data_IF_714241692209
#
_entry.id   IF_714241692209
#
_cell.length_a   1.000
_cell.length_b   1.000
_cell.length_c   1.000
_cell.angle_alpha   90.00
_cell.angle_beta   90.00
_cell.angle_gamma   90.00
#
_symmetry.space_group_name_H-M   'P 1'
#
loop_
_entity.id
_entity.type
_entity.pdbx_description
1 polymer ?
#
# COMPACT_ATOMS: atom_id res chain seq x y z
N UNK A 1 2.63 26.54 14.48
CA UNK A 1 2.68 25.07 14.95
C UNK A 1 3.82 24.83 14.57
N UNK A 2 4.72 23.65 15.21
CA UNK A 2 6.47 22.74 14.70
C UNK A 2 5.55 21.84 13.84
N UNK A 3 4.82 20.86 14.96
CA UNK A 3 4.28 19.73 14.61
C UNK A 3 2.44 19.90 13.97
N UNK A 4 1.89 19.09 13.30
CA UNK A 4 1.00 18.84 12.82
C UNK A 4 0.15 18.48 14.65
N UNK A 5 0.43 17.49 15.84
CA UNK A 5 0.18 17.18 17.13
C UNK A 5 1.27 16.53 17.90
N UNK A 6 0.95 15.98 18.98
CA UNK A 6 2.21 14.69 19.27
C UNK A 6 1.19 13.96 20.01
N UNK A 7 1.12 12.46 19.74
CA UNK A 7 0.89 11.44 20.13
C UNK A 7 1.66 10.69 21.37
N UNK A 8 1.41 9.87 22.25
CA UNK A 8 1.85 9.25 23.08
C UNK A 8 2.15 7.56 22.43
N UNK A 9 3.09 7.04 22.03
CA UNK A 9 3.38 5.25 21.94
C UNK A 9 2.49 5.54 20.01
N UNK A 10 2.94 4.54 19.79
CA UNK A 10 2.32 4.19 18.58
C UNK A 10 1.23 4.00 18.27
N UNK A 11 0.25 4.24 17.02
CA UNK A 11 -1.39 3.78 17.18
C UNK A 11 -1.53 2.70 16.20
N UNK A 12 -0.48 2.01 15.78
CA UNK A 12 -0.55 0.91 14.78
C UNK A 12 0.15 -0.27 15.13
N UNK A 13 -0.06 -1.35 14.40
CA UNK A 13 0.88 -2.29 14.75
C UNK A 13 2.33 -1.99 14.26
N UNK A 14 2.99 -2.88 15.36
CA UNK A 14 4.42 -2.99 14.41
C UNK A 14 4.31 -3.60 12.79
N UNK A 15 4.97 -2.68 11.94
CA UNK A 15 5.39 -3.06 10.46
C UNK A 15 6.94 -3.81 10.42
N UNK A 16 7.48 -4.25 11.50
CA UNK A 16 8.23 -5.57 11.93
C UNK A 16 9.66 -4.91 11.13
N UNK A 17 10.05 -3.60 10.53
CA UNK A 17 10.97 -3.11 9.67
C UNK A 17 12.39 -3.01 10.54
N UNK A 18 13.36 -3.95 10.11
CA UNK A 18 14.67 -4.10 10.52
C UNK A 18 15.09 -2.73 9.90
N UNK A 19 16.51 -1.73 10.63
CA UNK A 19 17.46 -0.97 10.14
C UNK A 19 18.51 -1.15 8.94
N UNK A 20 17.87 -2.50 8.04
CA UNK A 20 18.49 -2.89 6.46
C UNK A 20 17.37 -2.78 5.67
N UNK A 21 15.76 -2.93 6.10
CA UNK A 21 15.12 -2.92 5.47
C UNK A 21 14.76 -0.95 5.65
N UNK A 22 14.69 -0.42 6.31
CA UNK A 22 14.73 1.36 6.11
C UNK A 22 15.48 1.23 5.54
N UNK A 23 16.50 1.24 5.49
CA UNK A 23 17.82 1.95 5.03
C UNK A 23 17.52 1.78 2.67
N UNK A 24 16.41 0.66 2.32
CA UNK A 24 16.31 0.50 0.88
C UNK A 24 15.29 1.45 1.07
N UNK A 25 14.33 2.13 1.49
CA UNK A 25 13.60 3.35 1.29
C UNK A 25 14.19 4.43 0.97
N UNK A 26 13.79 5.15 -0.48
CA UNK A 26 14.72 6.36 -0.37
C UNK A 26 14.54 7.29 0.46
N UNK A 27 14.99 8.37 1.04
CA UNK A 27 14.71 9.64 1.79
C UNK A 27 14.04 10.52 1.16
N UNK A 28 13.21 10.85 1.46
CA UNK A 28 12.02 12.32 0.83
C UNK A 28 12.12 13.18 2.08
N UNK A 29 12.18 14.86 1.63
CA UNK A 29 11.71 15.80 2.06
C UNK A 29 10.31 16.23 2.61
N UNK A 30 9.95 16.61 4.07
CA UNK A 30 8.62 16.26 4.73
C UNK A 30 8.84 17.34 5.38
N UNK A 31 7.16 18.24 5.43
CA UNK A 31 7.04 18.99 6.05
C UNK A 31 7.12 18.74 7.37
N UNK A 32 7.74 19.91 8.60
CA UNK A 32 7.23 19.35 10.03
C UNK A 32 6.03 19.60 10.48
N UNK A 33 5.00 20.71 10.02
CA UNK A 33 3.69 20.86 10.41
C UNK A 33 2.93 19.73 9.88
N UNK A 34 2.88 18.51 9.47
CA UNK A 34 2.58 17.39 8.72
C UNK A 34 2.80 16.43 9.49
N UNK A 35 3.64 16.17 10.91
CA UNK A 35 3.79 15.23 11.52
C UNK A 35 3.28 15.39 12.53
N UNK A 36 3.28 13.47 12.92
CA UNK A 36 2.70 13.41 14.34
C UNK A 36 3.99 12.80 15.55
N UNK A 37 5.00 13.03 15.67
CA UNK A 37 5.86 12.31 16.58
C UNK A 37 5.01 11.62 17.75
N UNK A 38 5.54 10.07 17.73
CA UNK A 38 5.02 9.53 18.56
C UNK A 38 5.53 9.39 20.15
N UNK A 39 6.59 10.30 20.19
CA UNK A 39 7.18 10.51 21.96
C UNK A 39 6.81 11.89 22.44
N UNK A 40 6.68 11.66 23.43
CA UNK A 40 6.31 13.14 23.85
C UNK A 40 7.87 13.70 24.96
N UNK A 41 8.60 12.41 25.17
CA UNK A 41 9.79 13.14 25.97
C UNK A 41 10.76 13.69 25.20
N UNK A 42 11.21 15.04 24.91
CA UNK A 42 12.35 15.38 24.24
C UNK A 42 13.78 15.71 25.25
N UNK A 43 14.35 14.78 25.30
CA UNK A 43 15.95 15.11 26.27
C UNK A 43 16.84 15.87 25.60
N UNK A 44 17.04 17.18 26.20
CA UNK A 44 17.94 18.50 25.76
C UNK A 44 19.54 18.13 25.60
N UNK A 45 19.71 17.20 26.81
CA UNK A 45 21.52 16.62 26.27
C UNK A 45 21.61 16.34 24.65
N UNK A 46 20.76 15.12 24.72
CA UNK A 46 20.17 15.02 23.18
C UNK A 46 20.23 15.90 21.79
N UNK A 47 19.37 16.69 22.14
CA UNK A 47 19.18 17.99 21.79
C UNK A 47 20.38 18.59 20.93
N UNK A 48 21.24 19.09 22.12
CA UNK A 48 22.71 19.97 22.11
C UNK A 48 23.56 18.74 21.69
N UNK A 49 23.57 17.99 21.93
CA UNK A 49 25.06 16.73 21.40
C UNK A 49 25.48 16.80 19.89
N UNK A 50 26.53 17.37 19.44
CA UNK A 50 26.94 16.72 18.46
C UNK A 50 26.67 15.95 17.67
N UNK A 51 26.89 14.93 18.29
CA UNK A 51 26.44 13.54 17.57
C UNK A 51 24.72 13.39 17.73
N UNK A 52 24.28 14.06 17.96
CA UNK A 52 22.91 13.44 17.64
C UNK A 52 22.06 12.84 16.64
N UNK A 53 23.27 12.89 15.70
CA UNK A 53 23.00 12.15 14.73
C UNK A 53 23.42 10.66 15.09
N UNK A 54 24.14 10.39 15.55
CA UNK A 54 24.81 8.92 15.76
C UNK A 54 24.40 7.63 16.10
N UNK A 55 23.42 7.23 16.22
CA UNK A 55 23.18 6.02 16.92
C UNK A 55 21.66 5.73 15.60
N UNK A 56 22.21 5.07 14.35
CA UNK A 56 20.90 4.89 13.31
C UNK A 56 21.23 5.27 12.13
N UNK A 57 20.01 5.54 11.77
CA UNK A 57 19.86 5.87 9.97
C UNK A 57 19.68 7.57 10.28
N UNK A 58 20.82 8.24 9.10
CA UNK A 58 21.15 9.50 8.81
C UNK A 58 19.94 10.44 8.34
N UNK A 59 18.59 9.83 8.42
CA UNK A 59 17.46 10.55 8.26
C UNK A 59 16.44 9.78 9.07
N UNK A 60 15.26 10.72 8.91
CA UNK A 60 13.98 10.39 9.85
C UNK A 60 13.54 8.85 9.53
N UNK A 61 12.74 8.63 10.48
CA UNK A 61 11.74 7.73 10.07
C UNK A 61 10.42 7.95 10.27
N UNK A 62 9.40 7.94 9.22
CA UNK A 62 7.62 8.22 9.35
C UNK A 62 7.30 7.17 8.87
N UNK A 63 6.22 6.82 9.37
CA UNK A 63 4.92 5.86 9.47
C UNK A 63 3.64 6.22 8.83
N UNK A 64 3.38 5.69 7.68
CA UNK A 64 1.79 6.66 7.52
C UNK A 64 0.93 5.64 8.01
N UNK A 65 0.07 5.73 8.45
CA UNK A 65 -0.59 5.02 9.18
C UNK A 65 -2.56 6.05 9.38
N UNK A 66 -3.26 5.41 8.79
CA UNK A 66 -4.92 5.97 8.77
C UNK A 66 -4.45 7.48 8.23
N UNK A 67 -3.51 7.22 7.05
CA UNK A 67 -3.57 9.18 6.34
C UNK A 67 -3.01 10.22 7.23
N UNK A 68 -2.43 9.54 8.23
CA UNK A 68 -1.69 10.11 8.94
C UNK A 68 -0.19 9.79 9.57
N UNK A 69 0.92 11.07 9.66
CA UNK A 69 2.73 10.87 9.35
C UNK A 69 2.88 10.69 10.85
N UNK A 70 3.36 9.60 10.96
CA UNK A 70 3.71 9.77 12.49
C UNK A 70 5.66 9.59 12.69
N UNK A 71 5.84 10.78 12.93
CA UNK A 71 7.23 10.67 12.96
C UNK A 71 8.10 9.76 14.15
N UNK A 72 8.41 8.68 14.21
CA UNK A 72 9.14 7.33 15.04
C UNK A 72 10.31 7.88 15.14
N UNK A 73 10.49 7.73 14.51
CA UNK A 73 12.63 8.61 14.78
C UNK A 73 12.99 10.00 14.45
N UNK A 74 13.79 10.60 14.52
CA UNK A 74 14.69 11.61 14.46
C UNK A 74 13.62 12.79 15.20
N UNK A 75 12.88 13.17 15.74
CA UNK A 75 12.57 13.92 16.76
C UNK A 75 13.34 15.07 17.04
N UNK A 76 14.44 14.90 17.88
CA UNK A 76 15.56 15.78 17.97
C UNK A 76 16.31 16.34 16.69
N UNK A 77 16.19 16.07 15.59
CA UNK A 77 16.66 16.50 14.39
C UNK A 77 15.78 17.30 13.65
N UNK A 78 14.35 16.58 13.78
CA UNK A 78 13.38 17.89 13.55
C UNK A 78 12.77 18.94 14.42
N UNK A 79 13.39 19.00 15.92
CA UNK A 79 13.20 20.21 16.45
C UNK A 79 14.71 20.66 16.25
N UNK A 80 16.08 20.15 16.21
CA UNK A 80 16.86 21.00 15.83
C UNK A 80 16.78 21.88 14.40
N UNK A 81 15.74 21.01 13.60
CA UNK A 81 15.91 21.75 12.39
C UNK A 81 14.58 23.20 11.98
N UNK A 82 13.89 22.74 12.80
CA UNK A 82 12.80 24.08 13.67
C UNK A 82 13.45 24.91 14.03
N UNK A 83 14.43 24.96 14.95
CA UNK A 83 15.30 26.45 15.56
C UNK A 83 15.87 26.68 15.00
N UNK A 84 16.41 26.16 13.85
CA UNK A 84 17.03 26.53 12.20
C UNK A 84 16.36 27.53 11.88
N UNK A 85 14.77 27.44 11.95
CA UNK A 85 13.75 27.93 11.05
C UNK A 85 13.61 27.39 9.62
N UNK A 86 14.05 25.98 9.92
CA UNK A 86 13.84 25.47 8.91
C UNK A 86 12.13 24.30 9.11
N UNK A 87 11.54 24.43 8.46
CA UNK A 87 10.12 23.99 8.03
C UNK A 87 10.30 22.54 7.76
N UNK A 88 11.35 22.35 6.84
CA UNK A 88 11.22 20.84 6.49
C UNK A 88 12.33 19.48 6.64
N UNK A 89 12.34 18.15 6.76
CA UNK A 89 13.48 17.44 7.29
C UNK A 89 13.22 16.87 6.11
N UNK A 90 14.39 15.88 5.74
CA UNK A 90 14.52 14.07 5.12
C UNK A 90 14.13 13.04 5.94
N UNK A 91 13.98 12.43 5.69
CA UNK A 91 12.86 11.29 6.30
C UNK A 91 12.20 10.15 5.38
N UNK A 92 12.52 9.02 5.55
CA UNK A 92 11.89 7.61 4.67
C UNK A 92 10.49 7.94 5.37
N UNK A 93 9.85 7.31 4.58
CA UNK A 93 8.57 6.69 4.73
C UNK A 93 7.99 5.98 4.66
N UNK A 94 7.26 5.02 5.39
CA UNK A 94 6.70 3.89 5.20
C UNK A 94 5.62 4.07 5.17
N UNK A 95 4.89 3.18 3.91
CA UNK A 95 3.37 3.20 4.25
C UNK A 95 2.83 1.85 4.99
N UNK A 96 2.39 2.09 5.95
CA UNK A 96 2.04 1.02 6.71
C UNK A 96 0.73 0.58 6.32
N UNK A 97 -0.28 1.44 5.82
CA UNK A 97 -1.67 1.49 5.33
C UNK A 97 -1.87 0.44 4.07
N UNK A 98 -0.95 1.03 2.72
CA UNK A 98 -0.34 0.27 1.80
C UNK A 98 0.10 -1.39 1.95
N UNK A 99 1.09 -1.53 3.46
CA UNK A 99 1.52 -2.53 3.69
C UNK A 99 0.37 -3.34 4.21
N UNK A 100 -0.57 -2.97 5.14
CA UNK A 100 -1.94 -3.58 5.96
C UNK A 100 -2.59 -4.32 4.02
N UNK A 101 -2.82 -3.47 3.64
CA UNK A 101 -4.10 -3.87 2.92
C UNK A 101 -3.45 -4.92 2.02
N UNK A 102 -1.89 -4.67 1.51
CA UNK A 102 -1.48 -5.94 0.53
C UNK A 102 -1.33 -7.57 1.65
N UNK A 103 -1.19 -7.46 2.78
CA UNK A 103 -0.95 -8.37 3.45
C UNK A 103 -2.63 -9.07 4.00
N UNK A 104 -3.54 -8.03 3.98
CA UNK A 104 -5.11 -8.65 4.11
C UNK A 104 -5.66 -8.76 2.79
N UNK A 105 -5.04 -8.35 1.69
CA UNK A 105 -4.96 -8.82 0.42
C UNK A 105 -4.46 -10.56 -0.12
N UNK A 106 -5.29 -11.32 -0.30
CA UNK A 106 -4.66 -12.91 -1.19
C UNK A 106 -4.54 -12.51 -2.58
N UNK A 107 -3.59 -11.98 -3.13
CA UNK A 107 -3.50 -12.34 -4.83
C UNK A 107 -4.57 -12.95 -5.29
N UNK A 108 -5.62 -13.63 -5.17
CA UNK A 108 -6.35 -14.46 -5.98
C UNK A 108 -7.73 -14.20 -4.95
N UNK A 109 -8.44 -13.57 -4.39
CA UNK A 109 -9.49 -13.39 -3.71
C UNK A 109 -10.73 -12.82 -4.52
N UNK A 110 -10.63 -12.25 -5.98
CA UNK A 110 -11.93 -11.83 -6.00
C UNK A 110 -12.29 -11.31 -7.92
N UNK A 111 -12.59 -12.32 -8.72
CA UNK A 111 -13.31 -11.43 -9.52
C UNK A 111 -14.36 -13.54 -9.63
N UNK A 112 -15.26 -13.74 -8.40
CA UNK A 112 -16.07 -14.67 -9.45
C UNK A 112 -17.49 -14.48 -8.51
N UNK A 113 -17.87 -13.72 -9.74
CA UNK A 113 -19.21 -12.78 -9.10
C UNK A 113 -20.12 -13.71 -8.70
N UNK A 114 -20.58 -13.04 -7.17
CA UNK A 114 -22.19 -13.30 -6.68
C UNK A 114 -23.03 -12.55 -7.35
N UNK A 115 -23.26 -12.84 -8.89
CA UNK A 115 -24.74 -12.53 -9.35
C UNK A 115 -25.91 -13.92 -9.01
N UNK A 116 -26.98 -13.84 -8.37
CA UNK A 116 -28.30 -14.71 -8.12
C UNK A 116 -28.74 -15.43 -9.00
N UNK A 117 -28.49 -16.58 -7.98
CA UNK A 117 -29.85 -17.34 -8.73
C UNK A 117 -31.13 -17.05 -9.77
N UNK A 118 -30.58 -17.42 -10.91
CA UNK A 118 -31.75 -17.26 -11.75
C UNK A 118 -32.50 -18.77 -11.73
N UNK A 119 -33.94 -19.12 -12.02
CA UNK A 119 -34.43 -20.66 -12.05
C UNK A 119 -34.10 -20.58 -12.80
N UNK A 120 -34.06 -21.88 -13.22
CA UNK A 120 -33.52 -22.82 -14.64
C UNK A 120 -35.04 -22.76 -15.63
N UNK A 121 -35.16 -21.92 -16.59
CA UNK A 121 -36.16 -22.18 -17.26
C UNK A 121 -36.30 -23.62 -17.75
N UNK A 122 -37.43 -24.24 -17.66
CA UNK A 122 -37.47 -25.53 -18.41
C UNK A 122 -37.88 -25.48 -20.17
N UNK A 123 -36.14 -26.35 -20.82
CA UNK A 123 -35.99 -26.56 -21.90
C UNK A 123 -37.74 -26.87 -22.78
N UNK A 124 -38.08 -26.42 -23.63
CA UNK A 124 -39.29 -26.77 -24.98
C UNK A 124 -38.67 -28.26 -26.11
N UNK A 125 -38.85 -28.99 -25.53
CA UNK A 125 -38.69 -30.28 -26.82
C UNK A 125 -38.78 -30.09 -28.19
N UNK A 126 -38.25 -30.35 -29.11
CA UNK A 126 -37.69 -30.30 -30.46
C UNK A 126 -38.74 -30.10 -31.87
N UNK A 127 -38.87 -29.08 -32.27
CA UNK A 127 -39.51 -29.03 -33.65
C UNK A 127 -39.01 -28.66 -34.92
N UNK A 128 -39.33 -29.12 -35.95
CA UNK A 128 -39.26 -30.15 -36.98
C UNK A 128 -39.05 -30.48 -37.96
N UNK A 129 -38.41 -32.00 -38.49
CA UNK A 129 -37.57 -32.28 -39.53
C UNK A 129 -38.81 -31.92 -40.67
N UNK A 130 -38.18 -30.85 -41.70
CA UNK A 130 -38.56 -30.50 -43.08
C UNK A 130 -38.05 -31.68 -43.97
N UNK A 131 -38.99 -31.96 -44.83
CA UNK A 131 -38.00 -33.56 -45.67
C UNK A 131 -37.91 -32.73 -46.66
N UNK A 132 -37.05 -33.26 -48.40
CA UNK A 132 -36.94 -32.77 -49.40
C UNK A 132 -35.97 -31.74 -50.07
N UNK A 133 -35.15 -31.81 -50.89
CA UNK A 133 -35.52 -32.46 -52.19
C UNK A 133 -33.84 -32.79 -52.78
N UNK A 134 -34.55 -33.72 -53.49
CA UNK A 134 -33.39 -34.31 -54.62
C UNK A 134 -32.70 -33.38 -55.69
N UNK A 135 -31.78 -33.76 -55.97
CA UNK A 135 -31.46 -33.15 -57.59
C UNK A 135 -30.29 -34.34 -58.01
N UNK A 136 -30.76 -34.92 -58.85
CA UNK A 136 -29.73 -36.21 -59.50
C UNK A 136 -28.93 -35.12 -60.58
N UNK A 137 -27.86 -35.73 -60.84
CA UNK A 137 -27.59 -36.18 -61.88
C UNK A 137 -25.64 -36.26 -61.92
N UNK A 138 -25.05 -37.49 -62.13
CA UNK A 138 -24.78 -37.90 -63.34
C UNK A 138 -23.28 -38.31 -64.02
N UNK A 139 -22.29 -38.82 -63.33
CA UNK A 139 -21.28 -38.61 -64.19
C UNK A 139 -20.03 -39.33 -63.43
N UNK A 140 -19.50 -40.82 -63.77
CA UNK A 140 -18.81 -41.67 -64.45
C UNK A 140 -17.70 -41.43 -64.42
N UNK A 141 -16.45 -42.28 -64.11
CA UNK A 141 -16.11 -43.85 -64.77
C UNK A 141 -15.11 -43.90 -63.56
N UNK A 142 -14.62 -45.11 -62.92
CA UNK A 142 -14.30 -46.53 -63.01
C UNK A 142 -12.44 -46.80 -63.36
N UNK A 143 -11.65 -47.17 -62.25
CA UNK A 143 -10.77 -47.96 -62.60
C UNK A 143 -9.85 -47.57 -63.39
N UNK A 144 -8.06 -47.52 -63.49
CA UNK A 144 -7.41 -48.92 -62.15
C UNK A 144 -6.49 -47.93 -61.78
#
# INVERSE_FOLDING_TARGET
MIFKGVHDGKPYPDHGLTPREWAKIPPRQFRLDQLTPVTTVLALDKLLSEDSTFYGDLFAHIVQFESVMYLEDGLHRAVRSALRNRTTIHARLFDLDDHLERLGTVPGQDDSGLETTAPLRPVPSPLPVHPRRRVRTEGVHRLD
#
